data_IF_360315806379
#
_entry.id   IF_360315806379
#
_cell.length_a   1.000
_cell.length_b   1.000
_cell.length_c   1.000
_cell.angle_alpha   90.00
_cell.angle_beta   90.00
_cell.angle_gamma   90.00
#
_symmetry.space_group_name_H-M   'P 1'
#
loop_
_entity.id
_entity.type
_entity.pdbx_description
1 polymer ?
#
# COMPACT_ATOMS: atom_id res chain seq x y z
N UNK A 1 -5.88 26.96 12.21
CA UNK A 1 -5.37 27.29 10.98
C UNK A 1 -5.28 29.10 11.28
N UNK A 2 -4.86 30.11 10.82
CA UNK A 2 -4.68 30.94 10.17
C UNK A 2 -5.77 31.36 9.44
N UNK A 3 -6.93 32.08 9.14
CA UNK A 3 -6.98 32.37 7.75
C UNK A 3 -6.56 32.91 6.20
N UNK A 4 -5.26 33.09 6.80
CA UNK A 4 -4.43 33.56 5.75
C UNK A 4 -3.78 32.32 4.66
N UNK A 5 -3.59 31.57 5.03
CA UNK A 5 -3.98 30.04 4.37
C UNK A 5 -4.58 29.64 3.61
N UNK A 6 -5.96 30.19 3.71
CA UNK A 6 -7.22 29.69 2.69
C UNK A 6 -6.92 31.15 1.34
N UNK A 7 -5.96 30.87 0.73
CA UNK A 7 -6.65 31.39 -0.95
C UNK A 7 -5.43 31.42 -1.64
N UNK A 8 -4.72 30.18 -1.81
CA UNK A 8 -4.13 29.99 -3.84
C UNK A 8 -4.62 28.22 -4.11
N UNK A 9 -5.74 28.29 -4.76
CA UNK A 9 -5.77 26.78 -5.46
C UNK A 9 -4.37 26.69 -6.07
N UNK A 10 -3.54 25.77 -5.76
CA UNK A 10 -2.43 25.37 -6.22
C UNK A 10 -2.44 24.45 -7.68
N UNK A 11 -2.35 25.51 -8.86
CA UNK A 11 -2.93 24.98 -10.42
C UNK A 11 -2.36 23.67 -10.55
N UNK A 12 -1.17 23.56 -10.51
CA UNK A 12 -0.60 22.16 -10.38
C UNK A 12 -0.26 21.46 -9.33
N UNK A 13 -0.48 20.19 -8.35
CA UNK A 13 -0.19 19.04 -7.77
C UNK A 13 1.34 18.42 -7.96
N UNK A 14 2.10 17.93 -6.98
CA UNK A 14 2.90 17.01 -7.98
C UNK A 14 1.75 15.23 -8.10
N UNK A 15 0.86 15.10 -7.70
CA UNK A 15 0.00 14.02 -7.91
C UNK A 15 -0.73 14.10 -9.62
N UNK A 16 -0.89 15.34 -9.89
CA UNK A 16 -1.88 15.83 -10.85
C UNK A 16 -0.30 15.44 -12.08
N UNK A 17 0.85 16.39 -11.57
CA UNK A 17 2.23 16.14 -12.79
C UNK A 17 2.15 15.10 -12.87
N UNK A 18 2.50 13.94 -11.97
CA UNK A 18 2.83 12.63 -12.06
C UNK A 18 2.08 11.52 -12.58
N UNK A 19 1.03 11.83 -12.14
CA UNK A 19 -0.53 11.11 -12.92
C UNK A 19 -0.52 11.09 -14.73
N UNK A 20 -0.32 12.87 -15.06
CA UNK A 20 -0.36 12.94 -16.32
C UNK A 20 0.94 12.45 -16.73
N UNK A 21 2.06 12.45 -16.11
CA UNK A 21 3.24 12.07 -17.10
C UNK A 21 2.89 10.16 -17.05
N UNK A 22 3.03 9.79 -16.15
CA UNK A 22 2.81 8.15 -16.26
C UNK A 22 1.77 8.03 -17.04
N UNK A 23 0.54 8.37 -17.18
CA UNK A 23 -0.30 8.01 -18.85
C UNK A 23 0.17 8.49 -19.69
N UNK A 24 0.64 9.44 -20.05
CA UNK A 24 1.25 9.67 -20.96
C UNK A 24 2.65 8.78 -21.41
N UNK A 25 3.60 8.17 -20.73
CA UNK A 25 4.90 7.31 -21.20
C UNK A 25 4.20 6.11 -20.56
N UNK A 26 2.53 5.56 -20.63
CA UNK A 26 2.24 4.36 -20.72
C UNK A 26 3.10 3.39 -19.46
N UNK A 27 2.92 4.20 -18.32
CA UNK A 27 3.38 3.41 -17.07
C UNK A 27 2.37 2.68 -16.21
N UNK A 28 2.08 1.59 -16.34
CA UNK A 28 1.24 0.89 -15.58
C UNK A 28 0.68 1.63 -13.99
N UNK A 29 -0.44 2.43 -13.64
CA UNK A 29 -0.27 2.94 -12.92
C UNK A 29 -2.02 2.43 -12.10
N UNK A 30 -2.02 2.32 -10.77
CA UNK A 30 -3.08 2.35 -10.26
C UNK A 30 -3.35 3.55 -9.63
N UNK A 31 -4.38 4.45 -10.04
CA UNK A 31 -4.26 5.99 -9.16
C UNK A 31 -5.71 5.78 -8.17
N UNK A 32 -4.93 5.73 -6.68
CA UNK A 32 -5.67 5.14 -5.56
C UNK A 32 -5.91 6.20 -5.15
N UNK A 33 -5.68 7.33 -5.50
CA UNK A 33 -6.37 8.99 -5.13
C UNK A 33 -7.92 8.98 -6.05
N UNK A 34 -7.57 8.75 -7.23
CA UNK A 34 -9.04 8.87 -8.06
C UNK A 34 -10.05 7.31 -7.78
N UNK A 35 -9.30 6.57 -7.15
CA UNK A 35 -10.19 5.36 -6.65
C UNK A 35 -10.92 5.78 -5.25
N UNK A 36 -9.96 6.78 -4.17
CA UNK A 36 -10.78 7.08 -2.98
C UNK A 36 -12.21 8.03 -3.24
N UNK A 37 -11.28 9.03 -4.54
CA UNK A 37 -12.28 10.30 -4.80
C UNK A 37 -13.82 9.99 -5.16
N UNK A 38 -13.84 8.70 -6.28
CA UNK A 38 -14.92 8.09 -6.17
C UNK A 38 -15.46 7.44 -5.08
N UNK A 39 -14.93 6.43 -4.43
CA UNK A 39 -15.90 5.68 -3.18
C UNK A 39 -16.55 6.72 -2.60
N UNK A 40 -15.65 7.87 -2.32
CA UNK A 40 -16.00 9.08 -1.38
C UNK A 40 -17.35 9.59 -1.88
N UNK A 41 -17.51 9.97 -3.40
CA UNK A 41 -18.26 10.54 -4.14
C UNK A 41 -19.78 9.66 -4.05
N UNK A 42 -19.52 8.65 -4.27
CA UNK A 42 -20.84 7.30 -4.30
C UNK A 42 -20.88 7.03 -2.47
N UNK A 43 -20.66 7.98 -1.50
CA UNK A 43 -20.91 7.86 -0.04
C UNK A 43 -20.60 6.20 0.17
N UNK A 44 -19.41 5.74 0.46
CA UNK A 44 -18.50 5.15 1.22
C UNK A 44 -19.96 4.59 2.38
N UNK A 45 -19.65 3.44 2.79
CA UNK A 45 -20.37 2.91 4.09
C UNK A 45 -19.59 3.36 4.81
N UNK A 46 -18.19 3.29 5.10
CA UNK A 46 -17.38 3.32 6.19
C UNK A 46 -16.31 4.08 5.35
N UNK A 47 -15.99 4.80 6.86
CA UNK A 47 -15.03 5.97 6.35
C UNK A 47 -13.45 5.07 5.81
N UNK A 48 -12.78 6.01 4.55
CA UNK A 48 -11.90 5.55 3.46
C UNK A 48 -10.00 5.50 4.72
N UNK A 49 -10.30 6.91 5.70
CA UNK A 49 -9.85 7.08 6.87
C UNK A 49 -10.11 7.13 8.32
N UNK A 50 -9.69 6.35 8.96
CA UNK A 50 -10.61 6.67 10.48
C UNK A 50 -10.10 8.20 10.71
N UNK A 51 -11.05 8.40 11.57
CA UNK A 51 -11.06 9.63 12.44
C UNK A 51 -9.94 10.00 13.02
N UNK A 52 -9.04 9.13 13.68
CA UNK A 52 -7.38 9.24 14.37
C UNK A 52 -6.23 8.36 13.81
N UNK A 53 -6.81 8.41 12.42
CA UNK A 53 -5.59 7.15 11.93
C UNK A 53 -4.90 8.04 10.89
N UNK A 54 -3.52 8.13 10.52
CA UNK A 54 -3.04 9.15 9.35
C UNK A 54 -3.08 8.18 8.50
N UNK A 55 -3.55 6.79 8.40
CA UNK A 55 -3.69 5.44 7.27
C UNK A 55 -4.66 4.99 6.36
N UNK A 56 -4.92 4.60 5.59
CA UNK A 56 -5.98 4.23 5.24
C UNK A 56 -6.38 3.32 6.16
N UNK A 57 -7.69 3.38 6.20
CA UNK A 57 -8.65 2.10 6.83
C UNK A 57 -8.29 0.55 6.89
N UNK A 58 -8.94 0.00 7.79
CA UNK A 58 -8.61 -1.41 7.31
C UNK A 58 -9.50 -1.86 6.40
N UNK A 59 -10.62 -1.10 6.16
CA UNK A 59 -11.79 -1.44 5.05
C UNK A 59 -11.17 -1.47 3.85
N UNK A 60 -10.91 0.46 3.48
CA UNK A 60 -10.00 1.05 2.69
C UNK A 60 -8.84 -0.20 2.04
N UNK A 61 -8.18 -0.73 3.03
CA UNK A 61 -6.79 -1.51 2.48
C UNK A 61 -7.64 -2.74 1.82
N UNK A 62 -9.08 -3.13 2.36
CA UNK A 62 -9.68 -4.53 1.52
C UNK A 62 -10.22 -3.82 0.03
N UNK A 63 -10.68 -2.71 -0.15
CA UNK A 63 -11.17 -2.61 -1.57
C UNK A 63 -10.20 -2.41 -2.44
N UNK A 64 -8.73 -1.60 -1.91
CA UNK A 64 -7.76 -1.50 -2.87
C UNK A 64 -7.16 -2.57 -2.73
N UNK A 65 -7.26 -3.48 -2.00
CA UNK A 65 -6.16 -5.37 -2.89
C UNK A 65 -7.45 -5.58 -3.68
N UNK A 66 -8.74 -5.63 -3.21
CA UNK A 66 -9.24 -6.31 -4.17
C UNK A 66 -9.21 -5.97 -5.70
N UNK A 67 -8.72 -4.16 -5.77
CA UNK A 67 -8.81 -3.83 -7.23
C UNK A 67 -7.34 -3.97 -7.51
N UNK A 68 -6.63 -3.80 -6.76
CA UNK A 68 -4.98 -3.81 -7.44
C UNK A 68 -4.63 -5.26 -7.71
N UNK A 69 -5.64 -6.29 -7.18
CA UNK A 69 -4.40 -7.88 -7.04
C UNK A 69 -5.53 -8.30 -8.55
N UNK A 70 -6.63 -7.83 -8.68
CA UNK A 70 -7.51 -8.24 -9.99
C UNK A 70 -6.63 -7.60 -11.34
N UNK A 71 -6.03 -6.01 -11.05
CA UNK A 71 -5.15 -5.77 -12.23
C UNK A 71 -4.12 -6.28 -12.34
N UNK A 72 -3.43 -6.69 -11.20
CA UNK A 72 -2.15 -7.40 -11.21
C UNK A 72 -2.31 -8.48 -11.87
N UNK A 73 -3.55 -9.29 -12.03
CA UNK A 73 -3.66 -10.65 -12.70
C UNK A 73 -4.21 -10.51 -14.29
N UNK A 74 -5.20 -9.49 -14.27
CA UNK A 74 -5.00 -8.91 -15.84
C UNK A 74 -3.87 -8.60 -16.50
N UNK A 75 -2.60 -7.89 -15.41
CA UNK A 75 -1.09 -7.63 -16.16
C UNK A 75 0.03 -8.50 -16.53
N UNK A 76 -0.31 -9.85 -15.81
CA UNK A 76 0.34 -10.51 -15.05
C UNK A 76 -0.20 -12.38 -16.22
N UNK A 77 -0.90 -11.90 -16.67
CA UNK A 77 -1.72 -13.45 -16.48
C UNK A 77 -1.39 -14.52 -16.15
N UNK A 78 -1.16 -14.35 -14.27
CA UNK A 78 -1.52 -15.43 -13.50
C UNK A 78 -2.71 -15.43 -12.67
N UNK A 79 -2.97 -16.16 -12.39
CA UNK A 79 -4.63 -16.81 -11.32
C UNK A 79 -4.14 -16.16 -10.05
N UNK A 80 -4.41 -15.63 -9.28
CA UNK A 80 -3.54 -15.70 -7.89
C UNK A 80 -4.90 -16.02 -7.07
N UNK A 81 -4.28 -16.55 -5.81
CA UNK A 81 -6.16 -17.41 -5.05
C UNK A 81 -6.58 -16.06 -4.90
N UNK A 82 -8.34 -16.85 -5.03
CA UNK A 82 -9.37 -15.85 -4.95
C UNK A 82 -9.46 -15.11 -3.97
N UNK A 83 -9.94 -14.16 -3.43
CA UNK A 83 -10.26 -13.59 -2.45
C UNK A 83 -11.65 -13.00 -2.21
N UNK A 84 -12.08 -12.92 -1.13
CA UNK A 84 -13.16 -11.94 -0.67
C UNK A 84 -13.96 -11.81 0.52
N UNK A 85 -14.79 -10.96 1.02
CA UNK A 85 -15.46 -10.54 2.22
C UNK A 85 -16.39 -11.58 2.36
N UNK A 86 -16.50 -12.17 3.48
CA UNK A 86 -17.37 -13.32 3.48
C UNK A 86 -18.28 -13.16 4.59
N UNK A 87 -19.81 -12.71 4.75
CA UNK A 87 -20.71 -12.09 5.74
C UNK A 87 -20.06 -10.46 5.65
N UNK A 88 -21.04 -10.22 6.76
CA UNK A 88 -20.86 -8.35 7.05
C UNK A 88 -19.59 -8.38 7.72
N UNK A 89 -19.17 -7.17 7.59
CA UNK A 89 -17.68 -6.75 8.29
C UNK A 89 -18.18 -6.27 10.14
N UNK A 90 -16.77 -6.32 10.71
CA UNK A 90 -17.10 -6.15 11.96
C UNK A 90 -17.02 -4.58 12.00
N UNK A 91 -18.24 -4.31 12.40
CA UNK A 91 -18.16 -2.35 13.15
C UNK A 91 -18.02 -2.16 14.23
N UNK A 92 -17.05 -1.29 14.50
CA UNK A 92 -16.61 -0.92 15.83
C UNK A 92 -16.78 0.40 16.19
N UNK A 93 -16.98 0.86 17.27
CA UNK A 93 -17.70 2.44 17.42
C UNK A 93 -16.46 2.67 18.71
N UNK A 94 -15.82 1.79 19.42
CA UNK A 94 -15.07 2.26 20.32
C UNK A 94 -13.74 2.51 20.14
N UNK A 95 -12.49 3.95 20.54
CA UNK A 95 -11.42 3.52 20.31
C UNK A 95 -10.48 2.85 20.68
N UNK A 96 -11.02 1.53 21.84
CA UNK A 96 -10.48 0.62 22.29
C UNK A 96 -10.35 -0.78 21.34
N UNK A 97 -11.31 -0.52 20.77
CA UNK A 97 -11.56 -1.95 19.19
C UNK A 97 -11.06 -1.49 17.86
N UNK A 98 -10.14 -0.08 17.78
CA UNK A 98 -9.58 0.28 16.34
C UNK A 98 -8.50 -0.69 16.41
N UNK A 99 -8.06 -1.17 15.39
CA UNK A 99 -6.74 -1.86 15.23
C UNK A 99 -6.00 -0.94 14.16
N UNK A 100 -4.68 -1.44 14.58
CA UNK A 100 -3.46 -0.86 14.14
C UNK A 100 -3.10 0.04 13.57
N UNK A 101 -2.98 0.67 12.40
CA UNK A 101 -2.93 2.21 11.67
C UNK A 101 -3.82 3.20 12.05
N UNK A 102 -5.19 2.36 12.09
CA UNK A 102 -6.43 2.84 12.19
C UNK A 102 -6.88 4.05 13.40
N UNK A 103 -5.37 4.16 14.24
CA UNK A 103 -5.81 4.80 15.81
C UNK A 103 -3.92 4.93 16.05
N UNK A 104 -3.43 5.26 15.03
CA UNK A 104 -1.56 5.82 15.22
C UNK A 104 -1.70 7.12 15.46
N UNK A 105 -2.22 8.16 15.40
CA UNK A 105 -2.79 9.56 15.09
C UNK A 105 -3.03 9.77 16.97
N UNK A 106 -4.04 9.11 17.20
CA UNK A 106 -4.27 9.03 18.99
C UNK A 106 -3.42 8.37 19.63
N UNK A 107 -2.65 7.52 19.50
CA UNK A 107 -2.03 6.80 20.38
C UNK A 107 -0.36 7.66 20.34
N UNK A 108 -0.15 8.41 19.46
CA UNK A 108 0.81 9.42 18.90
C UNK A 108 0.69 11.02 19.76
N UNK A 109 -0.85 11.10 19.69
CA UNK A 109 -0.95 12.65 20.68
C UNK A 109 -1.46 12.14 22.31
N UNK A 110 -1.28 10.56 22.92
CA UNK A 110 -1.36 10.39 23.95
C UNK A 110 -2.09 10.97 24.81
N UNK A 111 -3.34 10.75 24.70
CA UNK A 111 -4.65 11.83 25.15
C UNK A 111 -5.05 10.94 26.47
N UNK A 112 -5.74 12.08 27.63
CA UNK A 112 -5.65 11.20 28.53
C UNK A 112 -7.20 10.77 28.23
N UNK A 113 -7.54 11.12 27.57
CA UNK A 113 -9.71 10.69 26.84
C UNK A 113 -9.17 9.91 25.34
N UNK A 114 -9.61 8.86 25.18
CA UNK A 114 -9.79 8.39 24.09
C UNK A 114 -10.42 9.29 22.81
N UNK A 115 -10.61 9.45 21.89
CA UNK A 115 -11.19 10.29 20.75
C UNK A 115 -12.10 9.77 20.40
N UNK A 116 -13.95 9.78 20.38
CA UNK A 116 -14.72 8.64 20.18
C UNK A 116 -14.35 8.49 18.23
N UNK A 117 -13.92 7.40 17.83
CA UNK A 117 -14.03 6.91 16.77
C UNK A 117 -15.66 7.35 15.68
N UNK A 118 -15.57 7.34 14.74
CA UNK A 118 -16.59 7.27 13.60
C UNK A 118 -16.91 5.55 13.38
N UNK A 119 -18.69 4.94 13.12
CA UNK A 119 -17.85 3.47 12.98
C UNK A 119 -17.17 3.12 11.90
N UNK A 120 -16.59 2.28 12.23
CA UNK A 120 -15.25 1.50 11.30
C UNK A 120 -15.81 0.01 11.36
N UNK A 121 -15.43 -0.42 9.87
CA UNK A 121 -15.37 -1.64 9.44
C UNK A 121 -14.55 -2.06 9.57
N UNK A 122 -14.12 -3.38 9.84
CA UNK A 122 -13.13 -4.66 9.44
C UNK A 122 -13.91 -5.84 8.36
N UNK A 123 -13.82 -5.85 7.55
CA UNK A 123 -14.34 -6.82 6.27
C UNK A 123 -13.41 -8.50 7.23
N UNK A 124 -14.52 -8.94 7.25
CA UNK A 124 -14.11 -10.64 7.21
C UNK A 124 -13.55 -10.99 5.95
N UNK A 125 -12.30 -11.04 5.68
CA UNK A 125 -11.40 -11.62 4.18
C UNK A 125 -10.96 -13.02 4.21
N UNK A 126 -11.70 -13.82 3.70
CA UNK A 126 -11.14 -15.21 3.36
C UNK A 126 -10.65 -14.97 1.84
N UNK A 127 -9.46 -16.28 1.81
CA UNK A 127 -8.63 -16.63 0.68
C UNK A 127 -8.99 -18.36 0.70
N UNK A 128 -9.20 -18.54 -0.95
CA UNK A 128 -9.75 -20.07 -0.98
C UNK A 128 -7.93 -20.18 -1.88
N UNK A 129 -7.56 -21.73 -1.22
CA UNK A 129 -6.58 -22.32 -1.62
C UNK A 129 -6.67 -22.68 -2.99
N UNK A 130 -5.15 -22.82 -3.87
CA UNK A 130 -5.33 -24.30 -5.01
C UNK A 130 -4.76 -23.21 -6.20
N UNK A 131 -4.59 -22.04 -6.07
CA UNK A 131 -3.69 -21.03 -6.97
C UNK A 131 -2.26 -20.70 -6.56
N UNK A 132 -1.40 -20.46 -7.98
CA UNK A 132 -0.30 -20.03 -7.86
C UNK A 132 0.04 -18.77 -7.20
N UNK A 133 0.92 -18.38 -6.25
CA UNK A 133 1.05 -17.11 -5.89
C UNK A 133 2.35 -16.37 -6.58
N UNK A 134 2.38 -15.08 -6.37
CA UNK A 134 3.34 -14.19 -7.08
C UNK A 134 4.27 -13.72 -6.69
N UNK A 135 5.31 -14.22 -7.33
CA UNK A 135 6.50 -14.00 -6.92
C UNK A 135 6.91 -12.31 -6.94
N UNK A 136 6.97 -11.15 -5.96
CA UNK A 136 6.78 -9.89 -6.53
C UNK A 136 7.82 -9.35 -5.56
N UNK A 137 8.25 -8.02 -6.06
CA UNK A 137 9.06 -7.26 -5.44
C UNK A 137 8.43 -5.90 -5.23
N UNK A 138 8.07 -5.55 -3.80
CA UNK A 138 7.05 -4.26 -3.27
C UNK A 138 8.01 -3.12 -3.03
N UNK A 139 8.29 -2.53 -3.43
CA UNK A 139 8.68 -1.15 -2.91
C UNK A 139 7.70 0.22 -2.38
N UNK A 140 7.71 0.62 -1.30
CA UNK A 140 6.73 1.42 -0.79
C UNK A 140 6.56 2.04 0.51
N UNK A 141 5.77 2.74 0.93
CA UNK A 141 5.98 3.47 2.59
C UNK A 141 4.87 2.68 3.46
N UNK A 142 4.73 3.19 4.40
CA UNK A 142 4.08 2.38 5.78
C UNK A 142 2.62 1.66 4.79
N UNK A 143 1.78 2.71 4.24
CA UNK A 143 0.58 2.60 3.70
C UNK A 143 0.49 0.70 2.97
N UNK A 144 1.31 0.55 2.41
CA UNK A 144 2.18 -0.66 2.65
C UNK A 144 1.97 -1.66 3.26
N UNK A 145 2.44 -1.75 4.45
CA UNK A 145 2.24 -2.60 5.46
C UNK A 145 1.12 -3.49 5.97
N UNK A 146 -0.17 -2.18 5.71
CA UNK A 146 -1.73 -2.49 5.59
C UNK A 146 -2.05 -3.97 5.41
N UNK A 147 -0.94 -4.27 3.84
CA UNK A 147 -1.06 -5.57 3.43
C UNK A 147 -1.33 -6.99 3.91
N UNK A 148 0.01 -6.60 5.01
CA UNK A 148 0.40 -7.93 5.48
C UNK A 148 -0.22 -7.94 7.01
N UNK A 149 -0.53 -6.38 7.98
CA UNK A 149 -0.71 -6.31 9.13
C UNK A 149 -2.40 -6.35 9.69
N UNK A 150 -2.94 -6.00 8.85
CA UNK A 150 -4.70 -5.79 8.96
C UNK A 150 -5.02 -7.69 8.46
N UNK A 151 -4.83 -7.92 7.05
CA UNK A 151 -4.84 -8.73 6.38
C UNK A 151 -3.70 -9.54 5.84
N UNK A 152 -3.84 -10.97 5.59
CA UNK A 152 -2.47 -11.57 4.94
C UNK A 152 -2.49 -11.89 3.94
N UNK A 153 -2.74 -10.53 3.18
CA UNK A 153 -2.85 -10.61 1.51
C UNK A 153 -1.05 -11.26 1.04
N UNK A 154 -0.18 -10.46 1.51
CA UNK A 154 0.87 -10.54 0.64
C UNK A 154 1.56 -12.24 1.29
N UNK A 155 0.95 -13.06 2.79
CA UNK A 155 1.38 -14.25 2.87
C UNK A 155 0.53 -15.25 2.30
N UNK A 156 -0.85 -14.86 1.44
CA UNK A 156 -1.77 -15.74 0.59
C UNK A 156 -1.72 -15.52 -0.73
N UNK A 157 -1.09 -14.45 -1.26
CA UNK A 157 -1.41 -14.12 -2.53
C UNK A 157 0.29 -14.01 -3.02
N UNK A 158 0.92 -14.09 -2.28
CA UNK A 158 3.06 -13.56 -2.92
C UNK A 158 3.53 -15.18 -2.47
N UNK A 159 4.64 -15.70 -2.89
CA UNK A 159 5.85 -16.21 -2.46
C UNK A 159 6.67 -16.14 -1.75
N UNK A 160 6.94 -17.28 -0.91
CA UNK A 160 7.75 -16.71 0.35
C UNK A 160 9.06 -16.13 -0.04
N UNK A 161 9.54 -16.36 -1.36
CA UNK A 161 10.80 -15.31 -2.08
C UNK A 161 10.07 -13.73 -2.18
N UNK A 162 9.07 -13.40 -1.73
CA UNK A 162 8.54 -12.31 -2.23
C UNK A 162 9.16 -11.40 -1.67
N UNK A 163 9.46 -9.86 -1.35
CA UNK A 163 9.78 -8.73 -0.53
C UNK A 163 9.09 -7.97 -0.50
N UNK A 164 8.71 -7.07 0.77
CA UNK A 164 8.30 -5.30 0.79
C UNK A 164 9.71 -5.07 1.09
N UNK A 165 10.34 -4.01 0.68
CA UNK A 165 11.73 -3.19 0.96
C UNK A 165 10.60 -1.72 1.44
N UNK A 166 10.82 -1.43 2.79
CA UNK A 166 10.66 -0.25 3.09
C UNK A 166 11.22 0.93 2.73
N UNK A 167 11.33 1.62 1.84
CA UNK A 167 11.18 3.29 1.36
C UNK A 167 12.91 2.92 0.73
N UNK A 168 12.77 1.89 0.11
CA UNK A 168 14.34 1.00 -0.75
C UNK A 168 15.00 0.93 0.57
N UNK A 169 15.00 1.05 1.84
CA UNK A 169 15.88 1.02 2.16
C UNK A 169 16.01 -0.32 3.39
N UNK A 170 14.80 -0.46 4.16
CA UNK A 170 15.26 -2.06 4.54
C UNK A 170 13.91 -2.72 4.44
N UNK A 171 14.36 -3.79 4.27
CA UNK A 171 13.67 -5.76 4.09
C UNK A 171 12.79 -5.21 5.22
N UNK A 172 11.36 -5.88 4.95
CA UNK A 172 10.20 -5.36 6.02
C UNK A 172 9.32 -6.26 6.33
N UNK A 173 8.97 -6.80 4.94
CA UNK A 173 8.62 -8.61 4.65
C UNK A 173 8.71 -9.47 4.13
N UNK A 174 9.13 -10.86 4.07
CA UNK A 174 8.95 -10.63 5.67
C UNK A 174 9.53 -10.67 6.42
N UNK A 175 8.55 -10.12 7.89
CA UNK A 175 9.00 -9.34 8.98
C UNK A 175 10.18 -10.06 9.89
N UNK A 176 10.43 -11.44 9.85
CA UNK A 176 11.23 -12.49 10.33
C UNK A 176 12.30 -12.21 8.77
N UNK A 177 13.33 -11.25 8.64
CA UNK A 177 14.75 -11.53 7.41
C UNK A 177 15.19 -12.94 7.54
N UNK A 178 15.24 -13.85 6.95
CA UNK A 178 16.23 -15.17 6.92
C UNK A 178 17.42 -14.48 7.62
N UNK A 179 18.24 -15.15 8.80
CA UNK A 179 19.13 -15.35 8.89
C UNK A 179 20.32 -15.43 7.96
N UNK A 180 20.13 -15.57 6.90
CA UNK A 180 20.95 -15.82 5.61
C UNK A 180 21.26 -14.08 4.79
N UNK A 181 19.56 -13.28 4.67
CA UNK A 181 19.37 -12.21 4.07
C UNK A 181 19.69 -10.79 4.88
N UNK A 182 20.59 -10.22 4.16
CA UNK A 182 20.53 -8.44 5.13
C UNK A 182 19.15 -7.90 4.97
N UNK A 183 19.11 -7.39 6.37
CA UNK A 183 17.57 -6.61 6.61
C UNK A 183 17.61 -5.23 5.72
N UNK A 184 19.40 -4.93 5.53
CA UNK A 184 19.01 -3.48 4.78
C UNK A 184 19.39 -3.73 3.31
N UNK A 185 18.40 -2.92 2.37
CA UNK A 185 18.39 -3.23 1.28
C UNK A 185 19.76 -2.89 0.48
N UNK A 186 20.44 -2.21 0.87
CA UNK A 186 21.60 -1.72 0.32
C UNK A 186 22.89 -2.17 0.38
N UNK A 187 22.25 -3.57 1.13
CA UNK A 187 23.74 -4.82 1.01
C UNK A 187 23.11 -6.09 0.45
N UNK A 188 22.36 -5.62 -0.58
CA UNK A 188 21.48 -6.69 -1.25
C UNK A 188 22.16 -6.58 -2.66
N UNK A 189 22.44 -7.59 -3.58
CA UNK A 189 22.23 -7.25 -4.97
C UNK A 189 21.45 -7.80 -5.66
N UNK A 190 21.29 -5.99 -5.99
CA UNK A 190 20.07 -5.65 -6.76
C UNK A 190 19.20 -6.44 -8.53
N UNK A 191 20.43 -6.49 -8.91
CA UNK A 191 20.15 -7.44 -9.82
C UNK A 191 19.02 -8.50 -9.45
N UNK A 192 20.05 -9.85 -8.55
CA UNK A 192 19.53 -10.68 -8.21
C UNK A 192 18.60 -10.64 -7.80
N UNK A 193 18.08 -9.45 -6.79
CA UNK A 193 16.79 -9.39 -6.20
C UNK A 193 15.44 -8.93 -7.40
N UNK A 194 16.26 -8.43 -8.52
CA UNK A 194 15.13 -8.41 -9.44
C UNK A 194 15.20 -9.33 -10.66
N UNK A 195 15.70 -10.66 -10.51
CA UNK A 195 15.63 -11.81 -11.20
C UNK A 195 14.54 -12.67 -10.96
N UNK A 196 13.97 -13.50 -11.44
CA UNK A 196 13.09 -13.98 -11.42
C UNK A 196 11.31 -13.22 -11.20
N UNK A 197 11.48 -12.10 -10.80
CA UNK A 197 10.18 -11.50 -10.01
C UNK A 197 9.22 -11.24 -11.71
N UNK A 198 8.28 -11.64 -10.96
CA UNK A 198 6.62 -11.15 -11.72
C UNK A 198 6.36 -9.58 -12.00
N UNK A 199 6.60 -9.61 -10.61
CA UNK A 199 5.84 -8.38 -10.51
C UNK A 199 7.19 -7.10 -10.00
N UNK A 200 7.11 -6.03 -10.07
CA UNK A 200 7.66 -4.90 -9.28
C UNK A 200 6.58 -3.71 -8.75
N UNK A 201 6.52 -3.58 -8.15
CA UNK A 201 5.05 -3.16 -7.27
C UNK A 201 5.90 -1.37 -6.66
N UNK A 202 5.55 -0.61 -7.06
CA UNK A 202 5.70 0.73 -6.17
C UNK A 202 4.79 1.64 -6.05
N UNK A 203 4.68 1.26 -4.62
CA UNK A 203 3.63 2.47 -4.20
C UNK A 203 3.89 3.92 -3.04
N UNK A 204 3.42 4.51 -2.71
CA UNK A 204 3.60 5.77 -2.64
C UNK A 204 2.44 6.81 -2.29
N UNK A 205 2.50 6.99 -0.98
CA UNK A 205 1.35 7.97 -0.91
C UNK A 205 2.12 9.66 -1.63
N UNK A 206 0.94 10.34 -1.48
CA UNK A 206 0.66 11.68 -2.49
C UNK A 206 2.29 12.91 -1.76
N UNK A 207 2.60 12.66 -0.27
CA UNK A 207 3.60 13.12 0.57
C UNK A 207 5.17 12.82 -0.31
N UNK A 208 4.88 11.72 -0.95
CA UNK A 208 6.25 10.51 -1.53
C UNK A 208 6.48 11.01 -3.18
N UNK A 209 5.58 11.62 -3.72
CA UNK A 209 5.43 11.69 -5.14
C UNK A 209 7.01 12.53 -5.42
N UNK A 210 7.43 13.34 -4.56
CA UNK A 210 8.93 14.10 -5.41
C UNK A 210 10.00 13.11 -5.69
N UNK A 211 10.30 12.01 -4.68
CA UNK A 211 11.16 10.66 -4.40
C UNK A 211 9.94 9.40 -4.81
N UNK A 212 9.23 9.34 -6.03
CA UNK A 212 8.90 8.34 -6.54
C UNK A 212 9.20 7.02 -6.87
N UNK A 213 9.70 6.48 -6.12
CA UNK A 213 10.13 4.58 -5.83
C UNK A 213 11.59 4.93 -4.76
N UNK A 214 11.71 5.89 -3.82
CA UNK A 214 12.79 5.82 -2.57
C UNK A 214 14.04 5.90 -3.45
N UNK A 215 14.53 6.66 -4.88
CA UNK A 215 15.44 6.00 -5.27
C UNK A 215 15.86 4.63 -6.21
N UNK A 216 14.60 3.59 -5.67
CA UNK A 216 14.84 2.58 -6.53
C UNK A 216 15.21 2.88 -8.40
N UNK A 217 14.07 3.12 -8.81
CA UNK A 217 14.44 3.19 -9.91
C UNK A 217 15.40 3.97 -11.04
N UNK A 218 16.04 4.58 -9.79
CA UNK A 218 17.26 5.47 -10.60
C UNK A 218 18.48 3.69 -10.78
N UNK A 219 18.50 3.19 -9.34
CA UNK A 219 18.77 1.91 -8.75
C UNK A 219 18.72 0.77 -9.96
N UNK A 220 17.57 0.96 -10.43
CA UNK A 220 17.23 -0.12 -11.24
C UNK A 220 17.36 0.33 -12.25
N UNK A 221 17.13 1.41 -13.35
CA UNK A 221 18.07 1.81 -14.34
C UNK A 221 19.37 1.38 -14.40
N UNK A 222 20.23 1.92 -13.56
CA UNK A 222 21.69 1.59 -13.53
C UNK A 222 22.32 0.01 -13.84
N UNK A 223 21.39 -0.29 -13.02
CA UNK A 223 21.83 -2.30 -12.68
C UNK A 223 21.53 -2.52 -14.09
N UNK A 224 20.32 -2.37 -14.90
CA UNK A 224 19.62 -2.99 -15.54
C UNK A 224 20.24 -2.50 -17.56
N UNK A 225 20.43 -0.98 -17.23
CA UNK A 225 20.87 -0.54 -18.52
C UNK A 225 21.69 0.01 -19.01
N UNK A 226 22.40 0.36 -18.07
CA UNK A 226 23.82 0.88 -18.18
C UNK A 226 25.42 -0.45 -18.63
N UNK A 227 25.73 -0.61 -19.81
CA UNK A 227 26.77 -1.25 -20.15
C UNK A 227 27.89 -1.13 -18.93
N UNK A 228 27.94 -2.81 -18.32
CA UNK A 228 29.52 -2.90 -17.81
C UNK A 228 30.51 -2.65 -18.34
#
# INVERSE_FOLDING_TARGET
MPLEYVKQKPTISNYTTVSQQFAKQGVNTLDAVALFERWQAAKSPYPLFTRTGTHWSGYAITRVADTLFHRVEGLTGHDLPDFGAQGPPTVVTRAADLRYSDKDLEDLLNLVTPIPPYPTAYPNVVFQPGKERLNALIIGDSFTQGFYTFYPYFDRLLTPESRFWYYNNTVYWPEQTPPAESRYVKNLNLTEQLRGRKLVLILAMEGNLTDTGFGFIDQAYNALCKPK
#
